data_IF_812448540016
#
_entry.id   IF_812448540016
#
_cell.length_a   1.000
_cell.length_b   1.000
_cell.length_c   1.000
_cell.angle_alpha   90.00
_cell.angle_beta   90.00
_cell.angle_gamma   90.00
#
_symmetry.space_group_name_H-M   'P 1'
#
loop_
_entity.id
_entity.type
_entity.pdbx_description
1 polymer ?
#
# COMPACT_ATOMS: atom_id res chain seq x y z
N UNK A 1 -5.26 -2.06 -20.37
CA UNK A 1 -5.89 -1.34 -18.86
C UNK A 1 -4.74 0.07 -18.63
N UNK A 2 -5.38 0.98 -19.36
CA UNK A 2 -4.62 1.99 -19.07
C UNK A 2 -3.64 2.80 -17.66
N UNK A 3 -5.25 2.88 -17.04
CA UNK A 3 -5.09 2.77 -15.71
C UNK A 3 -3.91 1.96 -14.86
N UNK A 4 -3.84 0.79 -15.39
CA UNK A 4 -2.93 0.02 -14.42
C UNK A 4 -1.40 -0.17 -15.08
N UNK A 5 -1.42 0.53 -16.18
CA UNK A 5 -0.06 1.00 -17.01
C UNK A 5 0.47 2.40 -16.29
N UNK A 6 -0.37 3.32 -16.22
CA UNK A 6 0.04 4.56 -15.75
C UNK A 6 0.30 4.60 -13.94
N UNK A 7 0.05 3.40 -13.47
CA UNK A 7 0.18 3.21 -12.29
C UNK A 7 1.67 2.55 -12.04
N UNK A 8 2.09 1.46 -12.80
CA UNK A 8 2.88 0.52 -12.77
C UNK A 8 4.06 1.34 -13.74
N UNK A 9 4.03 2.42 -14.90
CA UNK A 9 4.92 3.37 -14.80
C UNK A 9 5.18 4.71 -13.57
N UNK A 10 4.41 4.99 -12.41
CA UNK A 10 5.24 5.94 -11.58
C UNK A 10 5.63 4.61 -10.17
N UNK A 11 5.10 3.88 -10.32
CA UNK A 11 5.44 3.02 -9.11
C UNK A 11 7.08 2.46 -9.94
N UNK A 12 7.11 2.52 -11.00
CA UNK A 12 8.52 2.17 -11.36
C UNK A 12 9.43 3.56 -12.08
N UNK A 13 8.96 4.52 -11.99
CA UNK A 13 9.76 5.92 -12.02
C UNK A 13 10.09 6.11 -10.48
N UNK A 14 9.39 6.00 -9.60
CA UNK A 14 9.77 6.75 -8.39
C UNK A 14 10.08 5.93 -7.39
N UNK A 15 9.83 4.58 -7.37
CA UNK A 15 10.23 3.39 -6.23
C UNK A 15 11.03 1.81 -6.85
N UNK A 16 11.64 2.62 -8.12
CA UNK A 16 12.81 1.70 -8.28
C UNK A 16 13.66 0.82 -7.62
N UNK A 17 14.53 1.73 -6.45
CA UNK A 17 15.55 1.62 -5.64
C UNK A 17 15.18 1.55 -4.55
N UNK A 18 15.01 0.48 -3.55
CA UNK A 18 14.17 1.08 -2.08
C UNK A 18 15.50 2.23 -1.52
N UNK A 19 14.73 2.21 -0.28
CA UNK A 19 15.62 3.38 0.26
C UNK A 19 16.21 3.22 1.40
N UNK A 20 17.60 3.48 1.45
CA UNK A 20 18.64 3.20 2.34
C UNK A 20 18.74 4.18 3.31
N UNK A 21 19.28 3.95 4.36
CA UNK A 21 19.84 4.91 5.52
C UNK A 21 20.67 5.25 5.58
N UNK A 22 21.46 6.33 5.57
CA UNK A 22 22.43 7.00 5.36
C UNK A 22 22.87 8.24 7.09
N UNK A 23 23.70 8.08 7.38
CA UNK A 23 24.18 8.55 8.77
C UNK A 23 24.73 9.95 8.19
N UNK A 24 24.25 11.04 8.75
CA UNK A 24 24.88 12.07 8.21
C UNK A 24 26.09 12.52 9.47
N UNK A 25 27.30 12.40 8.51
CA UNK A 25 28.43 12.53 9.30
C UNK A 25 28.24 13.87 9.94
N UNK A 26 28.69 14.27 11.33
CA UNK A 26 28.88 15.51 11.54
C UNK A 26 30.24 16.51 10.77
N UNK A 27 29.45 17.38 10.14
CA UNK A 27 30.86 18.22 8.85
C UNK A 27 31.66 19.04 10.01
N UNK A 28 32.32 18.05 10.73
CA UNK A 28 33.79 19.10 10.86
C UNK A 28 34.65 18.12 10.18
N UNK A 29 35.34 18.93 9.27
CA UNK A 29 36.11 18.49 8.47
C UNK A 29 37.45 17.86 9.28
N UNK A 30 37.59 16.89 9.40
CA UNK A 30 38.99 15.94 9.92
C UNK A 30 38.99 15.03 8.81
N UNK A 31 39.79 14.49 8.11
CA UNK A 31 40.45 14.19 7.39
C UNK A 31 40.78 12.97 8.46
N UNK A 32 40.39 11.42 8.00
CA UNK A 32 41.21 10.26 8.82
C UNK A 32 40.95 9.99 9.48
N UNK A 33 39.67 8.96 10.08
CA UNK A 33 39.46 8.04 10.39
C UNK A 33 38.53 6.95 9.95
N UNK A 34 39.44 6.35 9.17
CA UNK A 34 38.35 5.53 8.40
C UNK A 34 37.75 4.12 9.85
N UNK A 35 36.66 3.26 9.56
CA UNK A 35 37.09 2.03 10.20
C UNK A 35 35.80 1.43 11.03
N UNK A 36 35.32 3.21 11.67
CA UNK A 36 34.79 1.91 13.10
C UNK A 36 33.12 2.65 13.06
N UNK A 37 32.46 3.99 12.74
CA UNK A 37 31.05 3.92 12.70
C UNK A 37 29.84 3.74 11.67
N UNK A 38 30.20 3.06 10.71
CA UNK A 38 29.30 2.54 9.20
C UNK A 38 28.63 1.16 9.85
N UNK A 39 29.75 0.40 10.27
CA UNK A 39 29.29 -1.11 10.43
C UNK A 39 27.76 -1.25 11.23
N UNK A 40 27.33 -0.48 11.96
CA UNK A 40 26.01 -0.86 12.52
C UNK A 40 24.69 -0.52 11.34
N UNK A 41 25.09 1.32 10.70
CA UNK A 41 24.17 1.27 9.57
C UNK A 41 24.34 0.42 8.29
N UNK A 42 25.21 -0.10 8.13
CA UNK A 42 25.43 -0.99 7.05
C UNK A 42 25.34 -2.30 7.26
N UNK A 43 25.17 -2.89 8.88
CA UNK A 43 24.17 -3.90 8.91
C UNK A 43 22.84 -4.18 9.06
N UNK A 44 22.44 -2.69 9.50
CA UNK A 44 20.71 -2.47 9.91
C UNK A 44 20.10 -2.35 7.97
N UNK A 45 21.35 -1.62 7.09
CA UNK A 45 20.65 -1.21 5.80
C UNK A 45 20.21 -3.12 5.15
N UNK A 46 21.28 -4.35 5.21
CA UNK A 46 21.51 -5.72 4.97
C UNK A 46 20.55 -6.03 5.69
N UNK A 47 20.33 -6.03 6.74
CA UNK A 47 18.98 -7.10 7.71
C UNK A 47 17.43 -6.19 6.96
N UNK A 48 16.86 -4.86 6.66
CA UNK A 48 16.18 -4.57 6.47
C UNK A 48 16.18 -4.56 4.68
N UNK A 49 17.40 -4.77 3.66
CA UNK A 49 16.88 -4.69 2.61
C UNK A 49 16.79 -6.07 2.46
N UNK A 50 17.58 -6.69 2.40
CA UNK A 50 18.10 -8.12 2.09
C UNK A 50 17.29 -8.90 2.82
N UNK A 51 17.16 -8.96 4.05
CA UNK A 51 16.62 -9.68 5.24
C UNK A 51 14.51 -9.58 5.03
N UNK A 52 14.57 -8.17 4.77
CA UNK A 52 13.20 -7.87 4.68
C UNK A 52 12.47 -7.82 2.95
N UNK A 53 13.35 -7.94 2.12
CA UNK A 53 13.08 -7.86 0.83
C UNK A 53 12.51 -6.39 0.57
N UNK A 54 13.09 -5.17 1.21
CA UNK A 54 12.58 -3.60 1.07
C UNK A 54 11.95 -3.64 -0.23
N UNK A 55 12.52 -3.37 -1.21
CA UNK A 55 12.34 -3.41 -2.44
C UNK A 55 10.67 -3.62 -3.03
N UNK A 56 10.94 -5.01 -2.75
CA UNK A 56 9.61 -5.51 -3.04
C UNK A 56 8.42 -4.54 -2.09
N UNK A 57 8.47 -4.66 -0.71
CA UNK A 57 7.37 -4.24 0.44
C UNK A 57 6.93 -2.52 0.27
N UNK A 58 8.55 -1.95 -0.31
CA UNK A 58 7.67 -0.75 -0.75
C UNK A 58 7.48 -0.74 -2.40
N UNK A 59 7.41 -1.61 -3.33
CA UNK A 59 6.44 -1.11 -4.45
C UNK A 59 5.18 -1.87 -4.19
N UNK A 60 4.71 -2.82 -3.31
CA UNK A 60 3.36 -3.18 -2.49
C UNK A 60 2.58 -1.61 -2.08
N UNK A 61 3.56 -1.13 -1.14
CA UNK A 61 2.94 -0.36 0.08
C UNK A 61 3.08 0.89 -1.49
N UNK A 62 3.16 1.52 -2.06
CA UNK A 62 3.30 2.01 -3.46
C UNK A 62 2.19 2.36 -4.00
N UNK A 63 1.81 1.25 -4.57
CA UNK A 63 0.64 0.19 -5.32
C UNK A 63 -0.98 0.76 -4.34
N UNK A 64 -0.65 0.42 -3.19
CA UNK A 64 -2.21 0.74 -2.53
C UNK A 64 -1.80 2.38 -1.98
N UNK A 65 -0.41 2.94 -2.10
CA UNK A 65 -1.06 4.30 -1.81
C UNK A 65 -1.58 5.00 -3.36
N UNK A 66 -0.90 4.36 -4.88
CA UNK A 66 -1.42 4.86 -5.48
C UNK A 66 -2.66 4.74 -6.11
N UNK A 67 -3.38 3.29 -5.42
CA UNK A 67 -4.34 3.31 -5.65
C UNK A 67 -5.93 3.21 -4.89
N UNK A 68 -5.47 3.15 -3.51
CA UNK A 68 -6.02 3.56 -2.22
C UNK A 68 -6.44 4.61 -1.78
N UNK A 69 -5.26 5.63 -1.91
CA UNK A 69 -5.02 6.68 -1.50
C UNK A 69 -4.01 6.82 -0.38
N UNK A 70 -4.01 5.61 0.10
CA UNK A 70 -3.54 5.62 1.58
C UNK A 70 -2.81 3.56 1.36
N UNK A 71 -1.59 3.78 2.43
CA UNK A 71 -1.08 2.51 2.37
C UNK A 71 -0.31 2.38 3.55
N UNK A 72 -0.26 1.05 4.03
CA UNK A 72 -0.19 1.09 5.78
C UNK A 72 1.20 -0.04 5.60
N UNK A 73 1.92 0.31 6.55
CA UNK A 73 3.28 -0.17 6.99
C UNK A 73 3.35 -0.68 8.37
N UNK A 74 3.34 -1.90 8.99
CA UNK A 74 3.58 -2.49 10.05
C UNK A 74 5.18 -2.81 10.01
N UNK A 75 5.70 -2.34 11.38
CA UNK A 75 6.80 -2.68 12.23
C UNK A 75 6.88 -3.74 13.12
N UNK A 76 7.08 -5.06 13.45
CA UNK A 76 7.21 -6.04 14.27
C UNK A 76 8.32 -6.33 14.88
N UNK A 77 8.72 -6.37 16.25
CA UNK A 77 9.63 -6.70 16.53
C UNK A 77 9.50 -7.64 17.70
N UNK A 78 10.38 -8.86 17.05
CA UNK A 78 10.13 -10.00 18.05
C UNK A 78 10.95 -9.83 19.27
N UNK A 79 9.96 -10.30 20.43
CA UNK A 79 10.77 -10.35 21.41
C UNK A 79 11.94 -11.46 22.06
N UNK A 80 12.71 -11.31 22.46
CA UNK A 80 13.97 -12.70 22.74
C UNK A 80 14.29 -13.75 21.73
N UNK A 81 13.49 -14.23 20.96
CA UNK A 81 14.10 -15.85 20.29
C UNK A 81 14.35 -14.86 18.84
N UNK A 82 15.70 -14.15 18.61
CA UNK A 82 16.44 -13.60 17.36
C UNK A 82 17.63 -14.82 17.06
N UNK A 83 17.09 -16.09 16.47
CA UNK A 83 18.27 -16.70 16.27
C UNK A 83 18.93 -16.26 14.73
N UNK A 84 18.67 -14.73 14.32
CA UNK A 84 19.14 -14.82 12.74
C UNK A 84 19.54 -13.33 12.60
N UNK A 85 19.91 -12.50 13.35
CA UNK A 85 19.81 -11.05 13.74
C UNK A 85 19.39 -10.12 13.00
N UNK A 86 17.90 -10.37 12.58
CA UNK A 86 16.93 -9.71 12.33
C UNK A 86 16.03 -8.82 13.39
N UNK A 87 16.35 -7.67 13.31
CA UNK A 87 16.01 -6.53 14.10
C UNK A 87 14.41 -6.53 14.50
N UNK A 88 14.20 -6.07 13.52
CA UNK A 88 12.66 -5.88 13.29
C UNK A 88 11.83 -7.00 12.02
N UNK A 89 10.88 -7.24 11.93
CA UNK A 89 10.23 -7.19 10.77
C UNK A 89 9.53 -6.22 10.31
N UNK A 90 9.39 -6.35 8.73
CA UNK A 90 8.37 -5.12 8.19
C UNK A 90 7.34 -5.86 7.29
N UNK A 91 6.07 -5.23 7.18
CA UNK A 91 5.13 -5.84 6.75
C UNK A 91 4.34 -4.58 5.92
N UNK A 92 3.85 -5.09 4.63
CA UNK A 92 3.08 -3.99 4.06
C UNK A 92 1.79 -4.71 4.31
N UNK A 93 0.86 -3.97 4.65
CA UNK A 93 -0.49 -4.49 5.73
C UNK A 93 -1.46 -3.97 3.83
N UNK A 94 -2.54 -4.78 3.79
CA UNK A 94 -3.13 -4.54 2.51
C UNK A 94 -4.15 -3.07 3.57
N UNK A 95 -4.53 -2.29 2.63
CA UNK A 95 -5.08 -1.09 2.91
C UNK A 95 -6.75 -1.43 3.48
N UNK A 96 -7.09 -2.26 2.82
CA UNK A 96 -8.87 -2.98 3.11
C UNK A 96 -9.06 -3.35 4.73
N UNK A 97 -7.45 -3.70 5.11
CA UNK A 97 -7.67 -4.39 6.48
C UNK A 97 -6.54 -3.78 7.04
N UNK A 98 -6.52 -2.51 7.21
CA UNK A 98 -5.90 -1.83 7.87
C UNK A 98 -5.96 -0.41 8.73
N UNK A 99 -5.98 0.18 9.62
CA UNK A 99 -6.39 1.80 9.88
C UNK A 99 -5.62 1.96 10.96
N UNK A 100 -5.41 2.95 11.14
CA UNK A 100 -5.47 3.83 12.50
C UNK A 100 -6.55 4.72 13.13
N UNK A 101 -6.63 4.73 14.10
CA UNK A 101 -7.20 5.74 15.13
C UNK A 101 -6.56 6.74 15.65
N UNK A 102 -7.56 8.09 15.48
CA UNK A 102 -6.76 8.97 15.72
C UNK A 102 -7.96 9.71 17.08
N UNK A 103 -6.81 10.14 18.25
CA UNK A 103 -7.75 10.85 18.98
C UNK A 103 -8.48 12.86 18.23
N UNK A 104 -10.09 12.95 18.58
CA UNK A 104 -10.59 13.63 17.72
C UNK A 104 -10.13 15.23 18.20
N UNK A 105 -8.37 15.74 19.08
CA UNK A 105 -8.54 16.84 19.67
C UNK A 105 -7.56 17.33 19.01
N UNK A 106 -6.49 18.77 19.28
CA UNK A 106 -5.73 19.39 18.92
C UNK A 106 -4.59 18.07 18.79
N UNK A 107 -3.89 18.25 17.76
CA UNK A 107 -2.65 17.39 17.35
C UNK A 107 -3.31 16.11 16.80
N UNK A 108 -3.99 15.65 16.74
CA UNK A 108 -4.97 14.13 16.27
C UNK A 108 -3.72 13.03 16.37
N UNK A 109 -3.20 13.15 17.77
CA UNK A 109 -2.37 11.96 18.50
C UNK A 109 -3.47 10.48 18.12
N UNK A 110 -1.91 9.52 17.17
CA UNK A 110 -2.76 8.33 16.79
C UNK A 110 -2.67 7.52 18.11
N UNK A 111 -3.79 6.93 18.48
CA UNK A 111 -4.07 6.55 19.83
C UNK A 111 -4.46 4.57 19.65
N UNK A 112 -4.49 3.87 18.58
CA UNK A 112 -4.34 2.55 18.30
C UNK A 112 -4.26 2.65 16.70
N UNK A 113 -4.16 1.32 16.26
CA UNK A 113 -3.91 0.92 15.18
C UNK A 113 -4.26 -0.41 15.07
N UNK A 114 -4.61 -0.78 14.03
CA UNK A 114 -5.53 -2.58 14.02
C UNK A 114 -5.34 -2.74 12.14
N UNK A 115 -4.89 -3.68 12.13
CA UNK A 115 -5.06 -4.66 11.31
C UNK A 115 -5.96 -5.73 11.52
N UNK A 116 -6.39 -6.30 10.54
CA UNK A 116 -7.22 -7.52 10.86
C UNK A 116 -7.14 -8.52 9.63
N UNK A 117 -8.11 -9.37 9.47
CA UNK A 117 -7.81 -10.38 8.32
C UNK A 117 -9.15 -11.49 9.03
N UNK A 118 -9.91 -11.92 7.62
CA UNK A 118 -10.51 -12.94 7.89
C UNK A 118 -10.53 -14.10 7.05
N UNK A 119 -10.84 -15.53 8.03
CA UNK A 119 -10.39 -16.38 7.79
C UNK A 119 -12.06 -16.85 7.42
N UNK A 120 -12.05 -17.18 5.80
CA UNK A 120 -13.28 -17.73 5.07
C UNK A 120 -13.67 -19.17 5.54
N UNK A 121 -12.52 -20.06 6.71
CA UNK A 121 -12.72 -21.96 6.61
C UNK A 121 -13.21 -21.68 7.75
N UNK A 122 -12.77 -20.94 9.10
CA UNK A 122 -13.35 -20.92 9.90
C UNK A 122 -14.72 -19.73 10.62
N UNK A 123 -14.77 -19.34 9.62
CA UNK A 123 -15.66 -18.11 9.81
C UNK A 123 -15.29 -16.75 11.10
N UNK A 124 -13.90 -16.41 11.05
CA UNK A 124 -13.12 -15.91 12.34
C UNK A 124 -12.74 -14.86 11.81
N UNK A 125 -13.05 -13.94 12.85
CA UNK A 125 -12.35 -12.21 11.88
C UNK A 125 -11.17 -12.10 13.27
N UNK A 126 -9.92 -12.18 12.82
CA UNK A 126 -8.80 -11.96 13.83
C UNK A 126 -8.26 -10.31 13.41
N UNK A 127 -8.27 -10.12 14.88
CA UNK A 127 -7.74 -8.29 15.04
C UNK A 127 -6.49 -8.31 15.59
N UNK A 128 -5.64 -7.64 15.55
CA UNK A 128 -4.10 -6.88 15.86
C UNK A 128 -4.44 -5.79 16.20
N UNK A 129 -4.65 -5.19 17.54
CA UNK A 129 -4.84 -3.58 17.84
C UNK A 129 -4.13 -3.76 18.98
N UNK A 130 -3.16 -2.76 18.10
CA UNK A 130 -1.92 -2.04 18.95
C UNK A 130 -1.91 -0.74 19.96
N UNK A 131 -1.81 -0.56 20.55
CA UNK A 131 -1.47 0.67 21.43
C UNK A 131 0.28 1.35 21.66
N UNK A 132 0.17 2.42 22.26
CA UNK A 132 1.42 2.39 22.83
C UNK A 132 2.22 1.77 23.60
N UNK A 133 1.45 1.37 24.50
CA UNK A 133 1.71 0.31 25.69
C UNK A 133 1.69 -1.37 25.15
N UNK A 134 0.46 -1.42 24.83
CA UNK A 134 0.14 -3.07 24.53
C UNK A 134 -0.38 -3.23 23.11
N UNK A 135 0.00 -4.13 23.06
CA UNK A 135 -0.82 -5.61 22.02
C UNK A 135 -1.48 -6.37 22.43
N UNK A 136 -2.69 -6.30 21.38
CA UNK A 136 -4.01 -7.51 21.64
C UNK A 136 -4.13 -7.90 20.42
N UNK A 137 -4.35 -9.33 20.45
CA UNK A 137 -4.99 -10.43 19.56
C UNK A 137 -6.56 -10.14 20.20
N UNK A 138 -7.21 -10.41 18.97
CA UNK A 138 -8.57 -10.27 19.31
C UNK A 138 -9.32 -11.18 18.02
N UNK A 139 -10.23 -12.12 19.36
CA UNK A 139 -10.82 -12.81 17.58
C UNK A 139 -12.36 -12.64 18.03
N UNK A 140 -13.03 -12.47 16.95
CA UNK A 140 -14.74 -12.79 17.24
C UNK A 140 -15.19 -11.99 17.97
N UNK A 141 -14.74 -10.62 18.59
CA UNK A 141 -14.73 -9.62 19.86
C UNK A 141 -14.38 -10.09 21.16
N UNK A 142 -13.25 -10.90 21.05
CA UNK A 142 -12.99 -11.77 22.61
C UNK A 142 -11.59 -11.57 22.36
N UNK A 143 -10.52 -10.75 23.40
CA UNK A 143 -9.63 -10.71 23.71
C UNK A 143 -8.97 -12.32 23.83
N UNK A 144 -7.77 -12.91 22.88
CA UNK A 144 -7.35 -14.06 23.27
C UNK A 144 -6.14 -13.89 23.70
N UNK A 145 -5.44 -12.66 23.65
CA UNK A 145 -3.38 -12.54 23.61
C UNK A 145 -3.57 -11.12 24.04
N UNK A 146 -2.64 -11.05 24.95
CA UNK A 146 -1.77 -9.53 25.37
C UNK A 146 -0.77 -9.53 25.38
N UNK A 147 0.08 -8.57 25.03
CA UNK A 147 1.00 -8.61 25.32
C UNK A 147 1.71 -7.33 24.97
N UNK A 148 2.63 -6.87 26.40
CA UNK A 148 3.81 -5.03 25.81
C UNK A 148 4.16 -5.22 24.72
N UNK A 149 3.70 -3.53 24.57
CA UNK A 149 4.60 -3.20 22.77
C UNK A 149 5.72 -2.89 23.26
N UNK A 150 6.83 -3.48 22.75
CA UNK A 150 8.06 -3.42 23.12
C UNK A 150 8.58 -1.92 22.22
N UNK A 151 8.00 -1.28 21.08
CA UNK A 151 8.02 -0.47 20.48
C UNK A 151 7.69 0.75 21.33
N UNK A 152 6.83 1.19 22.25
CA UNK A 152 6.59 2.02 22.99
C UNK A 152 5.47 3.04 22.12
N UNK A 153 5.40 2.70 21.07
CA UNK A 153 4.48 3.86 19.68
C UNK A 153 3.45 2.45 19.09
N UNK A 154 2.44 2.80 18.47
CA UNK A 154 1.41 2.36 17.35
C UNK A 154 2.43 2.23 16.23
N UNK A 155 2.42 0.56 16.17
CA UNK A 155 3.74 0.44 15.35
C UNK A 155 3.16 0.45 13.22
N UNK A 156 1.87 0.45 13.37
CA UNK A 156 1.43 0.65 11.93
C UNK A 156 2.20 2.06 11.76
N UNK A 157 2.44 2.45 10.82
CA UNK A 157 2.53 3.38 10.07
C UNK A 157 1.27 3.82 8.68
N UNK A 158 1.02 5.19 8.46
CA UNK A 158 0.19 5.71 7.43
C UNK A 158 0.94 6.26 6.56
N UNK A 159 0.93 5.50 5.16
CA UNK A 159 1.39 6.74 4.44
C UNK A 159 0.38 7.15 2.98
N UNK A 160 -0.08 8.25 3.24
CA UNK A 160 -1.28 9.30 2.60
C UNK A 160 -0.65 9.97 1.13
N UNK A 161 -0.63 9.62 0.07
CA UNK A 161 -0.95 10.00 -1.25
C UNK A 161 -1.19 11.45 -0.96
N UNK A 162 -2.83 12.32 -0.48
CA UNK A 162 -2.77 13.65 -0.89
C UNK A 162 -3.63 13.57 0.73
N UNK A 163 -3.73 14.33 1.15
CA UNK A 163 -4.41 15.18 2.45
C UNK A 163 -6.06 14.40 2.69
N UNK A 164 -6.68 14.56 1.40
CA UNK A 164 -7.82 13.53 1.45
C UNK A 164 -8.07 12.46 1.12
N UNK A 165 -6.45 11.27 1.29
CA UNK A 165 -6.41 9.86 0.97
C UNK A 165 -7.17 9.54 -0.34
N UNK A 166 -7.26 10.30 -1.10
CA UNK A 166 -7.91 10.13 -2.88
C UNK A 166 -6.58 9.37 -3.37
N UNK A 167 -7.29 7.98 -4.29
CA UNK A 167 -6.32 7.63 -4.85
C UNK A 167 -6.33 7.97 -6.10
N UNK A 168 -4.84 7.74 -6.99
CA UNK A 168 -4.91 8.71 -8.46
C UNK A 168 -5.99 8.50 -9.55
N UNK A 169 -6.50 7.81 -9.34
CA UNK A 169 -7.74 7.57 -10.21
C UNK A 169 -9.18 7.52 -10.03
N UNK A 170 -9.88 7.94 -8.39
CA UNK A 170 -11.16 7.98 -8.07
C UNK A 170 -11.78 8.99 -8.38
N UNK A 171 -11.45 10.01 -8.73
CA UNK A 171 -11.98 11.36 -9.04
C UNK A 171 -12.46 10.92 -10.97
N UNK A 172 -11.59 10.08 -11.35
CA UNK A 172 -12.00 9.99 -13.06
C UNK A 172 -13.38 8.58 -12.78
N UNK A 173 -12.93 8.09 -11.90
CA UNK A 173 -14.04 6.40 -12.18
C UNK A 173 -15.24 7.04 -12.87
N UNK A 174 -16.25 7.85 -12.16
CA UNK A 174 -17.17 8.22 -13.07
C UNK A 174 -17.03 8.29 -14.40
N UNK A 175 -16.00 9.54 -14.93
CA UNK A 175 -15.56 9.44 -16.61
C UNK A 175 -15.30 8.47 -17.14
N UNK A 176 -14.30 7.30 -16.46
CA UNK A 176 -13.91 5.80 -17.14
C UNK A 176 -15.41 5.07 -17.24
N UNK A 177 -16.33 5.24 -16.14
CA UNK A 177 -17.78 4.23 -16.38
C UNK A 177 -18.47 4.77 -17.48
N UNK A 178 -18.64 6.43 -17.87
CA UNK A 178 -19.12 6.36 -18.64
C UNK A 178 -19.11 6.45 -20.08
N UNK A 179 -17.47 6.27 -19.90
CA UNK A 179 -16.92 5.79 -21.20
C UNK A 179 -17.46 4.57 -21.66
N UNK A 180 -17.04 3.39 -21.12
CA UNK A 180 -17.12 2.10 -20.32
C UNK A 180 -18.24 1.74 -21.30
N UNK A 181 -19.69 2.21 -21.02
CA UNK A 181 -20.69 2.33 -21.32
C UNK A 181 -21.11 3.05 -22.38
N UNK A 182 -20.47 4.18 -23.12
CA UNK A 182 -20.45 4.71 -24.76
C UNK A 182 -19.93 3.64 -25.35
N UNK A 183 -18.89 3.20 -25.34
CA UNK A 183 -18.10 1.89 -25.95
C UNK A 183 -18.66 0.47 -25.77
N UNK A 184 -19.76 0.28 -25.07
CA UNK A 184 -20.47 -0.98 -24.89
C UNK A 184 -21.70 -0.36 -25.76
N UNK A 185 -22.31 0.58 -25.78
CA UNK A 185 -23.47 0.85 -26.26
C UNK A 185 -22.84 0.86 -28.08
N UNK A 186 -21.91 1.51 -28.58
CA UNK A 186 -21.14 1.57 -29.64
C UNK A 186 -20.94 0.05 -30.24
N UNK A 187 -20.39 -0.94 -29.33
CA UNK A 187 -19.96 -1.92 -29.61
C UNK A 187 -21.46 -3.01 -30.29
N UNK A 188 -22.31 -2.71 -29.48
CA UNK A 188 -23.86 -3.11 -29.80
C UNK A 188 -24.39 -2.54 -30.78
N UNK A 189 -24.35 -1.49 -31.07
CA UNK A 189 -25.15 -0.56 -32.16
C UNK A 189 -24.19 -1.38 -33.13
N UNK A 190 -23.09 -1.18 -33.36
CA UNK A 190 -21.96 -1.91 -34.60
C UNK A 190 -22.59 -3.40 -35.01
N UNK A 191 -22.90 -4.17 -33.77
CA UNK A 191 -23.29 -5.09 -34.17
C UNK A 191 -24.54 -5.42 -34.81
N UNK A 192 -25.72 -4.95 -34.30
CA UNK A 192 -26.83 -4.60 -34.86
C UNK A 192 -27.02 -4.55 -36.06
N UNK A 193 -26.12 -3.43 -36.73
CA UNK A 193 -26.27 -2.84 -37.80
C UNK A 193 -25.52 -3.94 -39.01
N UNK A 194 -24.71 -5.14 -38.71
CA UNK A 194 -24.36 -5.52 -39.39
C UNK A 194 -25.62 -6.53 -39.53
N UNK A 195 -26.31 -6.27 -39.11
CA UNK A 195 -27.93 -7.43 -39.50
C UNK A 195 -28.55 -6.62 -40.37
N UNK A 196 -28.30 -5.56 -40.59
CA UNK A 196 -29.74 -4.53 -40.99
C UNK A 196 -29.50 -4.98 -42.53
N UNK A 197 -30.48 -5.38 -42.96
CA UNK A 197 -30.88 -5.11 -44.32
C UNK A 197 -31.27 -3.87 -44.70
N UNK A 198 -30.28 -3.30 -45.68
CA UNK A 198 -30.85 -1.79 -45.93
C UNK A 198 -31.81 -2.31 -47.58
N UNK A 199 -32.82 -1.64 -47.24
CA UNK A 199 -34.07 -1.85 -48.51
C UNK A 199 -33.99 -0.64 -49.20
N UNK A 200 -34.36 -0.42 -50.56
CA UNK A 200 -34.59 0.66 -50.96
C UNK A 200 -35.41 0.24 -52.34
N UNK A 201 -36.43 1.33 -52.57
CA UNK A 201 -37.51 1.22 -53.29
C UNK A 201 -36.93 2.37 -54.14
N UNK A 202 -36.66 2.38 -55.54
CA UNK A 202 -37.10 3.49 -56.73
C UNK A 202 -35.44 4.27 -56.22
N UNK A 203 -34.60 3.67 -56.03
CA UNK A 203 -32.72 4.09 -55.62
C UNK A 203 -32.35 3.76 -56.90
N UNK A 204 -31.61 4.74 -57.67
CA UNK A 204 -30.65 4.96 -58.63
C UNK A 204 -29.32 5.06 -58.23
N UNK A 205 -28.42 3.81 -57.84
CA UNK A 205 -27.18 3.32 -57.87
C UNK A 205 -26.40 3.92 -58.72
N UNK A 206 -26.06 5.06 -58.82
CA UNK A 206 -25.00 5.19 -59.87
C UNK A 206 -23.49 4.90 -59.42
N UNK A 207 -23.24 3.47 -60.27
CA UNK A 207 -22.20 2.70 -60.45
C UNK A 207 -20.74 3.86 -60.75
N UNK A 208 -20.05 4.44 -60.44
CA UNK A 208 -18.97 5.32 -60.73
C UNK A 208 -17.32 4.38 -60.85
#
# INVERSE_FOLDING_TARGET
NLANYIKEFKIGYVWSSPAMLVQRGNQEMHETSSDSDDSGINALNESLINGSNMGRLEQSMAEFVEICGIGHRMVDVKSSDWEDGQLAEIYTLDSRYAFNVYWNGPGQKKVLSVSYYEDDVDDKTYFTCITDDMRYEVVNDEIVDMMPNPLGKCSIVEYERTFDRTGCFEREIPRMDSLNILLSDFTNDVAQRTQEVWWGDNIDFKQD
#
